data_IF_482152611493
#
_entry.id   IF_482152611493
#
_cell.length_a   1.000
_cell.length_b   1.000
_cell.length_c   1.000
_cell.angle_alpha   90.00
_cell.angle_beta   90.00
_cell.angle_gamma   90.00
#
_symmetry.space_group_name_H-M   'P 1'
#
loop_
_entity.id
_entity.type
_entity.pdbx_description
1 polymer ?
#
# COMPACT_ATOMS: atom_id res chain seq x y z
N UNK A 1 5.70 -12.11 -15.64
CA UNK A 1 5.45 -11.35 -14.53
C UNK A 1 3.97 -12.08 -14.16
N UNK A 2 3.53 -12.24 -12.62
CA UNK A 2 2.52 -12.54 -11.76
C UNK A 2 1.62 -11.19 -11.90
N UNK A 3 0.32 -11.52 -12.80
CA UNK A 3 -0.24 -10.34 -13.00
C UNK A 3 -1.78 -10.10 -11.89
N UNK A 4 -1.71 -11.30 -10.61
CA UNK A 4 -2.81 -11.71 -9.94
C UNK A 4 -2.21 -11.40 -8.49
N UNK A 5 -2.83 -10.84 -7.69
CA UNK A 5 -3.03 -10.63 -6.61
C UNK A 5 -3.72 -11.54 -5.41
N UNK A 6 -4.03 -12.65 -6.47
CA UNK A 6 -5.29 -13.32 -5.48
C UNK A 6 -4.34 -14.71 -4.65
N UNK A 7 -3.27 -14.56 -4.46
CA UNK A 7 -2.48 -15.33 -3.40
C UNK A 7 -2.98 -14.32 -2.09
N UNK A 8 -3.03 -13.39 -2.17
CA UNK A 8 -2.95 -12.43 -0.83
C UNK A 8 -4.60 -13.02 -0.14
N UNK A 9 -4.58 -12.47 1.44
CA UNK A 9 -5.93 -12.49 1.88
C UNK A 9 -7.05 -11.56 1.36
N UNK A 10 -8.22 -11.82 0.87
CA UNK A 10 -9.26 -10.95 0.40
C UNK A 10 -9.13 -9.22 0.90
N UNK A 11 -9.19 -8.93 2.81
CA UNK A 11 -8.47 -7.97 3.15
C UNK A 11 -7.43 -7.32 2.59
N UNK A 12 -6.43 -7.74 2.17
CA UNK A 12 -5.47 -7.10 2.12
C UNK A 12 -5.28 -7.02 0.12
N UNK A 13 -6.36 -7.85 -0.55
CA UNK A 13 -6.83 -7.16 -2.24
C UNK A 13 -7.17 -6.12 -2.09
N UNK A 14 -8.27 -6.04 -1.40
CA UNK A 14 -9.23 -4.81 -1.14
C UNK A 14 -8.25 -3.48 -0.42
N UNK A 15 -7.48 -3.59 0.48
CA UNK A 15 -6.34 -2.71 0.83
C UNK A 15 -5.87 -2.06 -0.29
N UNK A 16 -4.97 -2.62 -1.39
CA UNK A 16 -4.29 -2.83 -2.76
C UNK A 16 -5.59 -2.16 -3.46
N UNK A 17 -6.71 -2.55 -3.72
CA UNK A 17 -7.27 -1.58 -4.20
C UNK A 17 -8.30 -0.35 -4.33
N UNK A 18 -7.85 -0.13 -2.89
CA UNK A 18 -8.62 1.23 -2.50
C UNK A 18 -7.02 2.11 -2.53
N UNK A 19 -5.83 1.59 -2.71
CA UNK A 19 -4.54 2.36 -3.00
C UNK A 19 -4.34 2.59 -4.15
N UNK A 20 -4.83 1.55 -5.06
CA UNK A 20 -4.84 1.62 -6.51
C UNK A 20 -5.72 3.09 -6.69
N UNK A 21 -7.00 2.80 -6.00
CA UNK A 21 -7.85 4.11 -6.48
C UNK A 21 -7.29 5.34 -6.31
N UNK A 22 -6.90 5.79 -4.86
CA UNK A 22 -5.68 6.70 -5.00
C UNK A 22 -4.99 7.16 -5.62
N UNK A 23 -4.48 6.38 -6.18
CA UNK A 23 -3.18 6.81 -6.81
C UNK A 23 -3.93 7.43 -8.18
N UNK A 24 -5.08 6.60 -8.98
CA UNK A 24 -5.70 6.48 -9.98
C UNK A 24 -6.03 8.69 -9.77
N UNK A 25 -6.48 8.48 -9.01
CA UNK A 25 -7.52 10.19 -8.36
C UNK A 25 -5.91 10.82 -8.75
N UNK A 26 -5.02 10.57 -8.62
CA UNK A 26 -3.61 11.75 -8.14
C UNK A 26 -3.30 11.84 -9.72
N UNK A 27 -2.86 10.89 -10.45
CA UNK A 27 -1.90 10.53 -11.62
C UNK A 27 -2.25 9.66 -12.38
N UNK A 28 -2.31 9.55 -13.84
CA UNK A 28 -2.38 8.23 -14.05
C UNK A 28 -0.82 7.70 -14.50
N UNK A 29 -0.82 6.35 -13.82
CA UNK A 29 0.40 5.86 -14.10
C UNK A 29 -0.07 5.02 -15.82
N UNK A 30 1.36 4.32 -16.24
CA UNK A 30 1.39 3.41 -17.30
C UNK A 30 1.59 2.49 -16.53
N UNK A 31 2.26 2.18 -15.43
CA UNK A 31 2.40 0.36 -14.32
C UNK A 31 2.05 0.82 -13.28
N UNK A 32 1.14 0.29 -12.17
CA UNK A 32 1.33 -0.16 -10.98
C UNK A 32 2.06 -1.67 -10.88
N UNK A 33 3.37 -1.36 -10.24
CA UNK A 33 3.96 -2.83 -9.67
C UNK A 33 4.17 -3.44 -8.31
N UNK A 34 3.14 -3.93 -7.40
CA UNK A 34 3.24 -4.62 -6.22
C UNK A 34 4.62 -4.91 -6.03
N UNK A 35 5.63 -4.76 -5.27
CA UNK A 35 6.87 -5.71 -4.69
C UNK A 35 6.99 -5.65 -3.66
N UNK A 36 8.71 -6.04 -2.67
CA UNK A 36 8.65 -6.47 -1.64
C UNK A 36 7.89 -7.73 -0.79
N UNK A 37 7.32 -7.73 0.12
CA UNK A 37 7.24 -9.16 0.89
C UNK A 37 5.65 -9.13 0.58
N UNK A 38 4.77 -8.41 0.29
CA UNK A 38 3.24 -9.14 0.12
C UNK A 38 3.38 -9.82 -1.45
N UNK A 39 4.31 -8.84 -2.35
CA UNK A 39 4.56 -9.64 -3.88
C UNK A 39 4.66 -11.01 -3.78
N UNK A 40 6.03 -11.45 -2.50
CA UNK A 40 6.68 -12.44 -2.49
C UNK A 40 5.95 -13.45 -1.79
N UNK A 41 5.07 -13.22 -1.30
CA UNK A 41 4.10 -13.99 0.39
C UNK A 41 5.00 -14.04 1.29
N UNK A 42 5.74 -13.21 1.18
CA UNK A 42 6.63 -13.35 2.51
C UNK A 42 6.71 -12.21 3.75
N UNK A 43 5.68 -11.37 3.60
CA UNK A 43 4.68 -10.48 4.40
C UNK A 43 4.83 -11.12 6.27
N UNK A 44 4.94 -10.24 7.20
CA UNK A 44 4.92 -10.85 8.71
C UNK A 44 3.27 -9.63 8.77
N UNK A 45 2.76 -10.43 9.80
CA UNK A 45 1.64 -9.55 10.38
C UNK A 45 1.64 -10.42 11.85
N UNK A 46 2.30 -9.62 12.87
CA UNK A 46 2.66 -10.57 14.45
C UNK A 46 2.57 -9.65 15.18
N UNK A 47 1.82 -10.12 16.58
CA UNK A 47 1.48 -9.14 17.40
C UNK A 47 1.82 -9.83 18.72
N UNK A 48 3.26 -9.60 19.34
CA UNK A 48 3.57 -10.10 20.35
C UNK A 48 3.44 -9.01 21.85
N UNK A 49 3.25 -9.92 22.90
CA UNK A 49 3.37 -9.05 24.37
C UNK A 49 4.71 -9.49 24.76
N UNK A 50 5.27 -7.90 25.39
CA UNK A 50 6.68 -8.47 25.51
C UNK A 50 6.80 -7.37 27.27
N UNK A 51 6.50 -7.87 28.71
CA UNK A 51 6.93 -7.24 29.51
C UNK A 51 5.45 -6.33 30.06
N UNK A 52 4.36 -6.85 29.58
CA UNK A 52 3.05 -6.23 29.48
C UNK A 52 2.67 -5.18 28.73
N UNK A 53 3.87 -5.08 27.22
CA UNK A 53 3.85 -4.15 26.55
C UNK A 53 3.68 -4.80 25.23
N UNK A 54 2.31 -4.53 24.45
CA UNK A 54 1.84 -4.79 23.01
C UNK A 54 2.62 -4.68 21.76
N UNK A 55 3.20 -5.25 20.84
CA UNK A 55 3.90 -4.81 20.04
C UNK A 55 3.76 -5.41 19.08
N UNK A 56 2.86 -4.60 17.58
CA UNK A 56 2.37 -5.14 16.43
C UNK A 56 3.22 -4.83 15.27
N UNK A 57 3.91 -6.02 14.62
CA UNK A 57 4.58 -5.71 12.96
C UNK A 57 3.46 -6.12 12.22
N UNK A 58 3.54 -5.44 11.45
CA UNK A 58 2.55 -5.83 10.36
C UNK A 58 3.39 -5.06 8.75
N UNK A 59 3.36 -5.57 7.86
CA UNK A 59 4.47 -4.90 6.58
C UNK A 59 3.82 -3.86 6.04
N UNK A 60 4.65 -3.66 5.52
CA UNK A 60 4.14 -1.97 4.61
C UNK A 60 3.81 -2.61 3.10
N UNK A 61 3.02 -2.24 1.71
CA UNK A 61 2.50 -2.16 0.79
C UNK A 61 3.74 -1.03 0.21
N UNK A 62 4.82 -2.55 -0.29
CA UNK A 62 5.44 -1.57 -1.27
C UNK A 62 5.24 -1.88 -2.72
N UNK A 63 4.97 -0.39 -3.42
CA UNK A 63 4.39 -0.18 -4.64
C UNK A 63 4.90 0.97 -5.27
N UNK A 64 5.45 0.49 -6.66
CA UNK A 64 6.30 1.30 -7.59
C UNK A 64 5.43 1.76 -8.81
N UNK A 65 5.64 3.32 -9.21
CA UNK A 65 4.87 3.90 -10.15
C UNK A 65 5.47 4.16 -11.37
N UNK A 66 5.38 3.56 -11.97
CA UNK A 66 5.90 4.12 -13.91
C UNK A 66 5.03 4.97 -14.19
N UNK A 67 5.62 6.52 -14.55
CA UNK A 67 4.67 7.42 -15.07
C UNK A 67 5.53 7.67 -16.23
N UNK A 68 4.46 7.59 -17.72
CA UNK A 68 5.28 8.54 -18.98
C UNK A 68 5.53 9.58 -18.68
N UNK A 69 4.35 10.63 -18.30
CA UNK A 69 4.67 12.36 -17.83
C UNK A 69 4.30 12.16 -16.58
N UNK A 70 5.57 13.33 -16.12
CA UNK A 70 4.78 13.98 -14.78
C UNK A 70 4.60 15.23 -14.89
N UNK A 71 3.30 15.55 -14.34
CA UNK A 71 2.83 16.86 -14.27
C UNK A 71 3.39 17.68 -12.76
N UNK A 72 3.51 16.74 -11.94
CA UNK A 72 4.13 17.21 -10.46
C UNK A 72 5.68 16.47 -10.11
N UNK A 73 6.22 17.20 -9.12
CA UNK A 73 6.94 16.74 -8.80
C UNK A 73 7.15 15.40 -7.82
N UNK A 74 8.03 14.33 -7.66
CA UNK A 74 7.66 13.48 -7.44
C UNK A 74 7.29 12.99 -5.58
N UNK A 75 8.10 14.05 -4.95
CA UNK A 75 7.72 14.40 -3.95
C UNK A 75 6.23 14.75 -2.90
N UNK A 76 5.76 15.41 -4.44
CA UNK A 76 3.94 15.82 -4.24
C UNK A 76 3.58 14.76 -4.25
N UNK A 77 3.65 13.83 -5.71
CA UNK A 77 2.79 12.99 -5.74
C UNK A 77 2.69 11.39 -4.03
N UNK A 78 3.73 11.61 -3.97
CA UNK A 78 4.06 11.05 -2.84
C UNK A 78 3.03 11.44 -1.87
N UNK A 79 3.17 12.65 -1.51
CA UNK A 79 2.61 13.33 -0.06
C UNK A 79 1.34 13.52 -0.23
N UNK A 80 0.79 13.60 -1.10
CA UNK A 80 -0.32 13.48 -1.94
C UNK A 80 -1.13 12.26 -1.44
N UNK A 81 -0.72 11.18 -2.33
CA UNK A 81 -0.95 9.99 -1.95
C UNK A 81 -1.34 8.99 -0.53
N UNK A 82 0.30 9.42 0.22
CA UNK A 82 0.60 8.90 1.80
C UNK A 82 -0.66 9.70 2.06
N UNK A 83 -0.42 11.34 2.46
CA UNK A 83 -1.62 12.00 3.04
C UNK A 83 -3.54 11.40 3.13
N UNK A 84 -3.60 10.81 2.03
CA UNK A 84 -5.02 10.38 2.01
C UNK A 84 -5.14 9.36 2.16
N UNK A 85 -4.31 8.24 2.13
CA UNK A 85 -4.01 7.36 2.62
C UNK A 85 -3.96 6.60 3.80
N UNK A 86 -3.46 7.55 4.74
CA UNK A 86 -3.29 8.04 6.23
C UNK A 86 -4.64 8.48 6.90
N UNK A 87 -5.17 9.35 6.12
CA UNK A 87 -6.39 10.16 6.94
C UNK A 87 -7.84 9.16 6.72
N UNK A 88 -7.86 8.24 5.28
CA UNK A 88 -8.61 7.27 5.36
C UNK A 88 -8.33 6.14 6.59
N UNK A 89 -6.87 5.34 6.28
CA UNK A 89 -6.38 4.17 7.52
C UNK A 89 -6.96 5.07 8.72
N UNK A 90 -6.85 5.98 9.28
CA UNK A 90 -7.49 7.04 10.44
C UNK A 90 -8.91 6.83 10.87
N UNK A 91 -9.58 7.06 9.82
CA UNK A 91 -11.08 7.03 9.60
C UNK A 91 -11.52 5.51 9.80
N UNK A 92 -10.84 4.44 9.40
CA UNK A 92 -11.57 3.30 9.08
C UNK A 92 -10.63 1.99 10.20
N UNK A 93 -10.42 2.75 11.24
CA UNK A 93 -9.86 2.19 12.85
C UNK A 93 -10.82 2.37 13.54
N UNK A 94 -12.16 3.29 13.19
CA UNK A 94 -12.73 3.02 14.16
C UNK A 94 -13.68 2.15 14.15
#
# INVERSE_FOLDING_TARGET
MKTSIAHLPETKQEQIYKIIEVIRNIVLPEKIILYGSYAKGTYQEDTHTKDGILYEYISDFDILLILKDKELPEYEIQDRIVNIINYKCILWRC
#
